data_IF_042737698670
#
_entry.id   IF_042737698670
#
_cell.length_a   1.000
_cell.length_b   1.000
_cell.length_c   1.000
_cell.angle_alpha   90.00
_cell.angle_beta   90.00
_cell.angle_gamma   90.00
#
_symmetry.space_group_name_H-M   'P 1'
#
loop_
_entity.id
_entity.type
_entity.pdbx_description
1 polymer ?
#
# COMPACT_ATOMS: atom_id res chain seq x y z
N UNK A 1 -5.05 8.70 -22.19
CA UNK A 1 -4.17 8.36 -21.09
C UNK A 1 -5.20 7.65 -20.63
N UNK A 2 -5.04 6.09 -20.42
CA UNK A 2 -5.99 5.24 -19.93
C UNK A 2 -5.82 4.96 -18.30
N UNK A 3 -6.55 5.27 -17.71
CA UNK A 3 -6.59 5.36 -16.19
C UNK A 3 -6.45 3.81 -15.97
N UNK A 4 -5.44 3.02 -16.10
CA UNK A 4 -5.73 0.83 -15.69
C UNK A 4 -6.51 1.51 -14.26
N UNK A 5 -7.45 0.84 -14.13
CA UNK A 5 -7.99 0.74 -12.63
C UNK A 5 -6.64 0.06 -11.43
N UNK A 6 -6.78 0.92 -10.52
CA UNK A 6 -5.43 0.44 -9.83
C UNK A 6 -5.68 -0.58 -9.25
N UNK A 7 -5.31 -1.60 -8.69
CA UNK A 7 -5.07 -3.07 -8.21
C UNK A 7 -5.15 -2.85 -6.85
N UNK A 8 -6.10 -2.56 -6.06
CA UNK A 8 -5.70 -2.57 -4.41
C UNK A 8 -6.06 -3.60 -3.63
N UNK A 9 -5.06 -3.56 -2.94
CA UNK A 9 -5.20 -4.71 -2.14
C UNK A 9 -5.16 -4.29 -0.45
N UNK A 10 -6.17 -4.72 0.26
CA UNK A 10 -6.84 -4.38 1.38
C UNK A 10 -5.87 -5.30 2.50
N UNK A 11 -5.38 -4.53 3.32
CA UNK A 11 -4.97 -5.37 4.76
C UNK A 11 -5.79 -5.93 5.25
N UNK A 12 -5.63 -7.01 5.89
CA UNK A 12 -6.59 -8.24 6.65
C UNK A 12 -7.16 -7.18 8.17
N UNK A 13 -6.50 -6.05 8.66
CA UNK A 13 -6.65 -5.52 10.15
C UNK A 13 -7.58 -4.27 9.55
N UNK A 14 -7.75 -3.79 8.29
CA UNK A 14 -8.86 -3.49 8.37
C UNK A 14 -10.45 -3.32 8.42
N UNK A 15 -10.50 -2.67 9.78
CA UNK A 15 -11.64 -3.12 10.45
C UNK A 15 -11.08 -3.11 12.23
N UNK A 16 -10.21 -3.29 12.51
CA UNK A 16 -10.05 -3.15 13.94
C UNK A 16 -9.65 -1.77 14.23
N UNK A 17 -10.19 -0.45 14.79
CA UNK A 17 -10.31 0.76 14.55
C UNK A 17 -9.75 1.76 13.90
N UNK A 18 -10.24 1.52 12.63
CA UNK A 18 -9.65 1.98 11.55
C UNK A 18 -8.17 2.34 10.84
N UNK A 19 -7.59 0.97 11.53
CA UNK A 19 -6.01 0.51 10.96
C UNK A 19 -6.39 0.04 9.71
N UNK A 20 -6.83 1.09 9.04
CA UNK A 20 -6.98 0.42 6.79
C UNK A 20 -5.37 0.80 6.79
N UNK A 21 -4.71 -0.45 6.37
CA UNK A 21 -3.88 0.11 4.90
C UNK A 21 -4.24 -0.70 3.39
N UNK A 22 -4.13 0.18 2.24
CA UNK A 22 -3.77 -0.41 1.10
C UNK A 22 -3.10 -0.23 0.30
N UNK A 23 -2.35 -1.05 -0.61
CA UNK A 23 -1.12 -1.30 -1.58
C UNK A 23 -1.58 -1.62 -2.60
N UNK A 24 -0.73 -1.38 -3.54
CA UNK A 24 -1.09 -1.46 -4.82
C UNK A 24 0.53 -1.76 -5.37
N UNK A 25 0.64 -2.52 -6.72
CA UNK A 25 2.03 -2.13 -7.80
C UNK A 25 1.32 -1.52 -8.69
N UNK A 26 2.56 -0.78 -9.07
CA UNK A 26 2.77 0.55 -9.57
C UNK A 26 3.73 0.04 -11.12
N UNK A 27 3.64 0.78 -12.01
CA UNK A 27 4.86 0.40 -12.95
C UNK A 27 6.45 0.91 -13.15
N UNK A 28 7.21 -0.07 -13.10
CA UNK A 28 8.55 -0.23 -12.65
C UNK A 28 8.46 -1.30 -11.43
N UNK A 29 9.29 -0.73 -10.58
CA UNK A 29 9.30 -1.38 -9.36
C UNK A 29 8.83 -0.71 -7.85
N UNK A 30 7.46 -0.15 -8.28
CA UNK A 30 6.67 0.79 -7.50
C UNK A 30 5.78 0.24 -6.66
N UNK A 31 5.79 0.59 -5.61
CA UNK A 31 4.73 0.09 -4.67
C UNK A 31 3.39 1.60 -4.31
N UNK A 32 2.73 1.34 -4.19
CA UNK A 32 1.84 2.68 -3.69
C UNK A 32 1.04 2.10 -2.90
N UNK A 33 1.01 2.95 -1.77
CA UNK A 33 0.66 2.99 -0.11
C UNK A 33 -0.41 3.54 -0.18
N UNK A 34 -1.79 3.66 0.78
CA UNK A 34 -2.53 4.72 1.49
C UNK A 34 -3.48 4.00 2.40
N UNK A 35 -4.48 4.83 3.02
CA UNK A 35 -5.11 4.84 4.22
C UNK A 35 -6.31 4.28 3.77
N UNK A 36 -6.87 4.70 2.24
CA UNK A 36 -8.25 4.52 1.94
C UNK A 36 -8.16 3.84 0.55
N UNK A 37 -9.08 3.26 -0.49
CA UNK A 37 -9.30 2.73 -1.54
C UNK A 37 -9.53 3.62 -2.58
N UNK A 38 -9.39 4.91 -2.53
CA UNK A 38 -9.02 6.26 -3.46
C UNK A 38 -7.88 6.11 -4.27
N UNK A 39 -7.60 5.93 -5.43
CA UNK A 39 -6.89 6.47 -6.85
C UNK A 39 -6.63 7.80 -6.49
N UNK A 40 -7.03 8.76 -6.13
CA UNK A 40 -6.87 9.94 -6.02
C UNK A 40 -6.22 10.41 -5.18
N UNK A 41 -6.70 9.30 -3.99
CA UNK A 41 -5.54 9.79 -2.09
C UNK A 41 -4.68 8.87 -1.78
N UNK A 42 -3.72 9.24 -2.94
CA UNK A 42 -2.49 8.40 -2.90
C UNK A 42 -1.86 8.86 -1.69
N UNK A 43 -0.87 8.06 -0.68
CA UNK A 43 -0.03 8.54 0.62
C UNK A 43 0.89 8.90 0.48
N UNK A 44 1.81 7.47 -0.19
CA UNK A 44 3.09 7.21 -0.46
C UNK A 44 3.25 5.90 -1.49
N UNK A 45 4.37 6.30 -2.62
CA UNK A 45 5.29 5.56 -3.03
C UNK A 45 6.25 5.22 -2.73
N UNK A 46 7.05 3.90 -3.07
CA UNK A 46 7.73 3.50 -2.60
C UNK A 46 8.34 2.38 -3.14
N UNK A 47 9.97 2.14 -3.52
CA UNK A 47 10.33 0.72 -4.21
C UNK A 47 9.59 -0.82 -3.67
N UNK A 48 9.65 -1.67 -4.32
CA UNK A 48 9.03 -2.83 -3.46
C UNK A 48 10.18 -3.08 -2.81
N UNK A 49 11.17 -2.87 -3.10
CA UNK A 49 12.73 -3.43 -1.79
C UNK A 49 12.08 -2.80 -0.46
N UNK A 50 12.45 -1.43 -0.70
CA UNK A 50 11.95 -0.21 0.47
C UNK A 50 10.73 -1.05 1.21
N UNK A 51 9.66 -1.08 0.84
CA UNK A 51 8.62 -1.98 1.11
C UNK A 51 8.51 -2.98 1.93
N UNK A 52 9.42 -3.86 1.09
CA UNK A 52 9.90 -5.59 1.75
C UNK A 52 10.54 -5.37 3.00
N UNK A 53 11.27 -4.64 2.96
CA UNK A 53 12.50 -4.00 4.23
C UNK A 53 11.43 -3.52 5.51
N UNK A 54 10.51 -1.99 5.03
CA UNK A 54 9.73 -2.08 6.25
C UNK A 54 8.32 -2.79 6.56
N UNK A 55 8.26 -3.57 6.11
CA UNK A 55 7.45 -4.90 6.32
C UNK A 55 8.28 -5.66 7.39
N UNK A 56 8.65 -6.08 6.82
CA UNK A 56 9.92 -7.00 8.02
C UNK A 56 10.21 -6.66 9.33
N UNK A 57 10.65 -5.31 9.36
CA UNK A 57 11.14 -4.13 10.26
C UNK A 57 9.75 -4.26 11.44
N UNK A 58 8.62 -3.39 10.88
CA UNK A 58 7.42 -3.35 11.36
C UNK A 58 7.22 -5.05 12.15
N UNK A 59 7.07 -6.41 11.61
CA UNK A 59 7.11 -7.22 12.15
C UNK A 59 7.97 -7.89 13.17
N UNK A 60 9.10 -7.05 13.15
CA UNK A 60 10.12 -7.98 14.66
C UNK A 60 9.49 -6.96 15.40
N UNK A 61 9.09 -5.35 15.40
CA UNK A 61 8.82 -4.93 16.39
C UNK A 61 7.44 -4.41 17.24
N UNK A 62 6.83 -5.16 16.84
CA UNK A 62 5.34 -5.62 16.80
C UNK A 62 4.88 -7.28 17.83
#
# INVERSE_FOLDING_TARGET
MTNAPTEWRKSSYCGEGEACVYVAAAPGTLVRVADRADPAHFVMATTHAAWADFVEAVKETG
#
